data_IF_695882904622
#
_entry.id   IF_695882904622
#
_cell.length_a   1.000
_cell.length_b   1.000
_cell.length_c   1.000
_cell.angle_alpha   90.00
_cell.angle_beta   90.00
_cell.angle_gamma   90.00
#
_symmetry.space_group_name_H-M   'P 1'
#
loop_
_entity.id
_entity.type
_entity.pdbx_description
1 polymer ?
#
# COMPACT_ATOMS: atom_id res chain seq x y z
N UNK A 1 -6.88 25.19 -20.92
CA UNK A 1 -5.99 24.47 -20.30
C UNK A 1 -5.42 22.86 -21.10
N UNK A 2 -4.14 23.06 -21.08
CA UNK A 2 -3.26 22.22 -21.55
C UNK A 2 -3.65 20.79 -23.17
N UNK A 3 -4.85 21.46 -23.75
CA UNK A 3 -5.07 20.40 -24.34
C UNK A 3 -5.97 19.13 -24.01
N UNK A 4 -6.31 18.92 -22.64
CA UNK A 4 -6.31 17.76 -22.06
C UNK A 4 -8.13 17.57 -22.32
N UNK A 5 -8.82 17.05 -22.85
CA UNK A 5 -10.33 16.09 -22.84
C UNK A 5 -10.96 16.02 -21.32
N UNK A 6 -12.00 15.84 -21.39
CA UNK A 6 -12.53 15.44 -20.27
C UNK A 6 -12.13 13.98 -19.80
N UNK A 7 -11.83 13.25 -20.74
CA UNK A 7 -11.38 11.64 -20.48
C UNK A 7 -9.91 11.30 -19.69
N UNK A 8 -9.06 12.55 -19.95
CA UNK A 8 -7.72 12.62 -19.48
C UNK A 8 -7.52 13.30 -18.41
N UNK A 9 -8.79 14.14 -18.28
CA UNK A 9 -8.80 14.64 -17.34
C UNK A 9 -9.28 13.87 -15.60
N UNK A 10 -10.38 12.96 -16.20
CA UNK A 10 -10.83 11.80 -15.20
C UNK A 10 -10.03 10.81 -14.83
N UNK A 11 -8.98 10.72 -15.61
CA UNK A 11 -7.77 9.71 -15.42
C UNK A 11 -6.73 10.22 -14.36
N UNK A 12 -6.25 11.72 -14.77
CA UNK A 12 -5.78 12.26 -13.81
C UNK A 12 -5.81 12.22 -12.06
N UNK A 13 -7.76 12.76 -12.25
CA UNK A 13 -8.38 12.38 -11.13
C UNK A 13 -7.78 11.50 -10.17
N UNK A 14 -8.48 10.46 -10.81
CA UNK A 14 -8.37 9.18 -10.30
C UNK A 14 -7.06 9.24 -10.00
N UNK A 15 -5.59 8.76 -10.45
CA UNK A 15 -4.38 8.81 -10.57
C UNK A 15 -4.21 9.78 -9.50
N UNK A 16 -4.21 10.73 -9.06
CA UNK A 16 -4.18 11.87 -7.97
C UNK A 16 -4.84 11.11 -6.74
N UNK A 17 -5.82 10.81 -6.63
CA UNK A 17 -7.04 10.12 -5.45
C UNK A 17 -6.35 9.07 -5.45
N UNK A 18 -6.33 8.02 -6.03
CA UNK A 18 -5.77 6.67 -5.71
C UNK A 18 -4.29 6.60 -5.05
N UNK A 19 -3.60 6.89 -5.72
CA UNK A 19 -2.45 7.36 -5.03
C UNK A 19 -2.08 8.26 -3.78
N UNK A 20 -2.62 9.29 -3.33
CA UNK A 20 -3.07 9.40 -2.33
C UNK A 20 -3.95 8.41 -1.08
N UNK A 21 -4.75 7.77 -1.54
CA UNK A 21 -5.65 6.88 -1.09
C UNK A 21 -4.27 5.56 -0.40
N UNK A 22 -3.83 5.05 -0.80
CA UNK A 22 -2.82 4.04 -0.73
C UNK A 22 -1.38 4.28 -0.04
N UNK A 23 -1.14 5.48 0.11
CA UNK A 23 -0.36 5.86 1.18
C UNK A 23 -1.01 5.47 2.61
N UNK A 24 -1.97 5.48 3.11
CA UNK A 24 -3.10 5.27 4.29
C UNK A 24 -2.80 3.66 4.48
N UNK A 25 -3.56 2.95 4.14
CA UNK A 25 -3.95 1.61 4.13
C UNK A 25 -2.10 1.20 4.40
N UNK A 26 -1.49 1.60 3.30
CA UNK A 26 0.18 0.76 3.42
C UNK A 26 0.72 0.73 4.82
N UNK A 27 0.50 2.16 5.22
CA UNK A 27 1.14 2.96 6.79
C UNK A 27 -0.13 1.79 7.60
N UNK A 28 -0.91 1.86 7.73
CA UNK A 28 -1.91 1.51 8.39
C UNK A 28 -2.07 0.26 9.00
N UNK A 29 -2.12 -0.98 7.92
CA UNK A 29 -2.02 -2.53 8.46
C UNK A 29 -0.48 -2.67 8.88
N UNK A 30 0.28 -2.12 8.27
CA UNK A 30 1.49 -2.63 9.32
C UNK A 30 2.00 -2.11 10.53
N UNK A 31 1.25 -0.74 10.73
CA UNK A 31 1.44 -0.31 12.22
C UNK A 31 -0.11 -0.78 13.01
N UNK A 32 -0.91 -1.08 12.66
CA UNK A 32 -2.10 -1.67 13.35
C UNK A 32 -1.79 -3.35 13.77
N UNK A 33 -0.58 -3.85 13.32
CA UNK A 33 0.21 -5.20 13.41
C UNK A 33 1.00 -4.82 14.42
N UNK A 34 1.90 -4.00 13.99
CA UNK A 34 2.85 -3.65 14.86
C UNK A 34 2.93 -3.27 16.43
N UNK A 35 1.54 -2.66 16.73
CA UNK A 35 0.96 -2.24 17.86
C UNK A 35 0.16 -3.02 18.94
N UNK A 36 0.02 -4.10 18.06
CA UNK A 36 -0.50 -5.34 18.51
C UNK A 36 0.33 -6.11 19.07
N UNK A 37 1.85 -6.22 18.50
CA UNK A 37 2.70 -6.96 18.61
C UNK A 37 3.64 -6.07 20.21
N UNK A 38 3.50 -4.93 20.27
CA UNK A 38 3.81 -4.14 21.40
C UNK A 38 2.98 -4.06 22.23
N UNK A 39 1.57 -4.28 22.30
CA UNK A 39 0.97 -4.55 23.26
C UNK A 39 1.10 -5.59 24.17
N UNK A 40 1.14 -6.70 22.90
CA UNK A 40 1.19 -8.68 23.36
C UNK A 40 2.68 -8.70 24.29
N UNK A 41 3.70 -7.73 23.60
CA UNK A 41 5.14 -8.05 24.36
C UNK A 41 5.10 -7.30 25.72
N UNK A 42 4.20 -6.03 25.92
CA UNK A 42 4.05 -5.78 27.18
C UNK A 42 3.49 -6.13 28.08
N UNK A 43 2.37 -7.07 27.26
CA UNK A 43 1.57 -7.93 28.57
C UNK A 43 2.47 -9.18 29.10
N UNK A 44 3.17 -9.35 28.37
CA UNK A 44 4.35 -10.67 28.51
C UNK A 44 4.90 -10.30 29.74
N UNK A 45 6.03 -8.99 29.02
CA UNK A 45 7.38 -8.78 29.68
C UNK A 45 7.40 -7.90 30.79
N UNK A 46 6.18 -6.81 30.83
CA UNK A 46 5.55 -5.91 31.39
C UNK A 46 6.94 -4.84 31.77
N UNK A 47 7.60 -5.14 30.26
CA UNK A 47 8.74 -3.99 29.98
C UNK A 47 8.00 -2.61 29.69
N UNK A 48 8.31 -1.34 30.38
CA UNK A 48 7.82 0.08 29.92
C UNK A 48 8.28 0.51 28.63
N UNK A 49 9.13 -0.47 28.34
CA UNK A 49 9.72 0.09 26.79
C UNK A 49 8.65 0.25 26.14
N UNK A 50 7.82 -1.17 25.97
CA UNK A 50 6.74 -1.42 24.58
C UNK A 50 5.73 -0.50 24.74
N UNK A 51 5.18 -0.67 25.87
CA UNK A 51 4.41 0.75 26.86
C UNK A 51 4.32 1.89 25.82
N UNK A 52 5.63 2.93 25.86
CA UNK A 52 5.79 3.80 25.79
C UNK A 52 5.47 3.62 24.25
N UNK A 53 6.48 2.69 23.55
CA UNK A 53 6.03 2.34 21.97
C UNK A 53 4.97 2.40 21.54
N UNK A 54 3.98 1.92 22.37
CA UNK A 54 2.54 1.57 21.86
C UNK A 54 2.05 3.02 21.99
N UNK A 55 2.02 3.51 22.61
CA UNK A 55 1.23 4.64 22.87
C UNK A 55 1.91 5.79 22.31
N UNK A 56 2.94 6.27 21.74
CA UNK A 56 3.81 7.01 20.58
C UNK A 56 2.96 6.48 19.20
N UNK A 57 2.99 5.17 18.59
CA UNK A 57 2.51 4.39 17.69
C UNK A 57 1.32 4.72 17.61
N UNK A 58 0.61 4.72 18.72
CA UNK A 58 -1.29 4.20 18.69
C UNK A 58 -1.83 5.86 18.15
N UNK A 59 -1.31 6.97 18.51
CA UNK A 59 -1.38 8.25 18.27
C UNK A 59 -0.89 8.75 16.78
N UNK A 60 0.08 7.96 16.00
CA UNK A 60 0.05 8.49 14.31
C UNK A 60 -0.56 7.72 13.76
N UNK A 61 -0.89 6.13 14.40
CA UNK A 61 -1.91 5.75 13.84
C UNK A 61 -3.29 5.98 13.70
N UNK A 62 -3.72 6.62 14.81
CA UNK A 62 -5.46 7.18 14.70
C UNK A 62 -5.06 8.42 13.67
N UNK A 63 -4.13 9.43 13.38
CA UNK A 63 -4.00 10.16 12.26
C UNK A 63 -4.38 9.67 10.92
N UNK A 64 -3.03 8.56 10.92
CA UNK A 64 -2.97 7.99 9.49
C UNK A 64 -4.40 7.60 9.34
N UNK A 65 -4.86 6.42 10.04
CA UNK A 65 -6.33 6.00 9.87
C UNK A 65 -7.36 6.85 9.48
N UNK A 66 -7.60 8.21 10.00
CA UNK A 66 -8.61 9.33 10.01
C UNK A 66 -8.37 9.66 8.49
N UNK A 67 -6.94 9.76 8.25
CA UNK A 67 -6.98 10.66 6.55
C UNK A 67 -7.22 9.30 5.61
N UNK A 68 -6.90 7.96 5.84
CA UNK A 68 -7.18 6.65 5.14
C UNK A 68 -8.75 6.44 4.60
N UNK A 69 -9.27 6.60 6.09
CA UNK A 69 -11.21 6.30 6.06
C UNK A 69 -11.55 7.42 4.96
N UNK A 70 -11.22 9.13 5.00
CA UNK A 70 -11.20 10.09 4.21
C UNK A 70 -11.38 10.26 2.79
N UNK A 71 -10.13 9.88 2.65
CA UNK A 71 -9.73 9.26 1.48
C UNK A 71 -10.39 8.11 0.42
N UNK A 72 -10.92 7.11 1.47
CA UNK A 72 -11.18 6.06 1.37
C UNK A 72 -12.93 6.44 0.38
N UNK A 73 -13.20 7.02 1.40
CA UNK A 73 -14.81 7.43 0.90
C UNK A 73 -14.79 8.35 -0.36
N UNK A 74 -13.43 9.10 -0.37
CA UNK A 74 -13.47 9.98 -1.66
C UNK A 74 -13.51 8.64 -2.68
N UNK A 75 -12.66 7.92 -2.88
CA UNK A 75 -12.28 6.35 -3.78
C UNK A 75 -14.01 6.10 -3.98
N UNK A 76 -14.44 5.39 -3.40
CA UNK A 76 -15.86 4.78 -3.57
C UNK A 76 -16.83 5.92 -4.05
N UNK A 77 -16.57 7.25 -3.93
CA UNK A 77 -17.65 7.80 -4.85
C UNK A 77 -17.19 8.40 -6.17
N UNK A 78 -16.13 8.11 -6.33
CA UNK A 78 -15.56 8.26 -7.88
C UNK A 78 -15.99 6.91 -9.03
N UNK A 79 -16.53 6.08 -8.16
CA UNK A 79 -16.96 5.20 -9.51
C UNK A 79 -18.51 5.42 -9.52
N UNK A 80 -19.34 5.98 -8.81
CA UNK A 80 -19.89 6.39 -9.58
C UNK A 80 -19.91 7.71 -10.03
N UNK A 81 -18.97 8.45 -9.62
CA UNK A 81 -19.30 10.18 -10.64
C UNK A 81 -18.59 9.98 -11.57
N UNK A 82 -17.36 9.66 -11.84
CA UNK A 82 -16.43 10.04 -12.91
C UNK A 82 -16.25 8.28 -13.97
N UNK A 83 -17.29 7.34 -12.89
CA UNK A 83 -16.76 6.13 -13.76
C UNK A 83 -17.96 5.25 -13.70
N UNK A 84 -19.32 5.88 -14.20
CA UNK A 84 -20.70 5.43 -14.31
C UNK A 84 -20.58 4.05 -15.28
N UNK A 85 -19.68 4.02 -16.30
CA UNK A 85 -19.81 2.98 -17.34
C UNK A 85 -19.26 1.57 -17.05
N UNK A 86 -17.74 2.00 -15.54
CA UNK A 86 -17.69 1.02 -14.76
C UNK A 86 -18.52 -0.09 -14.05
N UNK A 87 -19.34 1.37 -13.06
CA UNK A 87 -20.05 0.85 -12.23
C UNK A 87 -21.46 0.17 -13.05
N UNK A 88 -22.25 0.62 -14.45
CA UNK A 88 -22.73 0.38 -14.85
C UNK A 88 -22.34 -1.46 -15.44
N UNK A 89 -21.26 -1.45 -15.85
CA UNK A 89 -21.16 -3.10 -16.57
C UNK A 89 -20.60 -3.56 -15.37
N UNK A 90 -19.48 -3.38 -14.18
CA UNK A 90 -19.06 -4.50 -13.33
C UNK A 90 -19.69 -4.47 -11.95
N UNK A 91 -20.76 -3.42 -11.47
CA UNK A 91 -21.64 -2.91 -10.28
C UNK A 91 -21.58 -4.43 -9.56
N UNK A 92 -22.40 -5.39 -10.34
CA UNK A 92 -23.24 -6.26 -9.88
C UNK A 92 -21.97 -7.32 -9.08
N UNK A 93 -20.74 -7.21 -9.34
CA UNK A 93 -19.45 -7.82 -8.65
C UNK A 93 -18.59 -7.21 -7.87
N UNK A 94 -18.28 -5.60 -8.35
CA UNK A 94 -17.43 -4.73 -7.46
C UNK A 94 -18.23 -4.13 -6.41
N UNK A 95 -19.30 -4.02 -6.27
CA UNK A 95 -20.13 -3.18 -5.48
C UNK A 95 -20.65 -3.95 -4.17
N UNK A 96 -20.65 -5.95 -4.49
CA UNK A 96 -21.09 -6.21 -3.24
C UNK A 96 -19.85 -6.54 -2.73
N UNK A 97 -18.04 -6.73 -3.23
CA UNK A 97 -17.07 -7.13 -2.71
C UNK A 97 -16.58 -5.87 -1.86
N UNK A 98 -16.76 -4.38 -2.35
CA UNK A 98 -16.77 -2.93 -1.77
C UNK A 98 -17.88 -3.19 -0.72
N UNK A 99 -18.99 -3.69 -0.22
CA UNK A 99 -19.84 -3.71 0.55
C UNK A 99 -19.53 -4.42 1.76
N UNK A 100 -18.66 -5.65 1.64
CA UNK A 100 -18.50 -6.83 2.22
C UNK A 100 -17.30 -6.35 3.07
N UNK A 101 -16.46 -5.30 2.40
CA UNK A 101 -15.25 -4.04 2.94
C UNK A 101 -15.83 -3.62 3.84
N UNK A 102 -16.62 -2.77 3.72
CA UNK A 102 -17.03 -1.83 4.62
C UNK A 102 -17.97 -2.25 6.19
N UNK A 103 -18.79 -3.61 5.76
CA UNK A 103 -19.40 -4.06 6.82
C UNK A 103 -18.41 -5.64 7.44
N UNK A 104 -17.44 -6.13 6.97
CA UNK A 104 -16.60 -7.20 7.70
C UNK A 104 -15.79 -6.28 8.17
N UNK A 105 -14.63 -5.56 7.44
CA UNK A 105 -14.07 -4.71 7.87
C UNK A 105 -13.89 -3.32 8.36
N UNK A 106 -14.49 -2.36 7.97
CA UNK A 106 -14.44 -1.17 8.55
C UNK A 106 -15.44 -0.78 10.11
N UNK A 107 -16.42 -1.62 9.66
CA UNK A 107 -17.13 -1.82 11.41
C UNK A 107 -16.59 -2.43 12.49
N UNK A 108 -15.62 -3.28 12.05
CA UNK A 108 -15.07 -4.03 13.03
C UNK A 108 -13.47 -3.35 13.88
N UNK A 109 -13.33 -2.68 12.57
CA UNK A 109 -12.28 -1.44 12.59
C UNK A 109 -12.30 -0.39 13.46
N UNK A 110 -13.59 0.32 13.56
CA UNK A 110 -14.50 1.49 13.86
C UNK A 110 -15.00 1.34 14.98
N UNK A 111 -15.52 -0.32 15.49
CA UNK A 111 -16.15 -0.41 16.71
C UNK A 111 -14.94 -0.60 17.61
N UNK A 112 -13.94 -0.88 17.46
CA UNK A 112 -12.75 -1.34 18.43
C UNK A 112 -11.30 -0.32 18.40
N UNK A 113 -11.36 0.62 17.78
CA UNK A 113 -10.40 1.86 17.84
C UNK A 113 -11.15 2.62 18.81
N UNK A 114 -12.21 3.18 19.42
CA UNK A 114 -12.12 3.94 20.22
C UNK A 114 -11.62 2.99 21.66
N UNK A 115 -11.79 1.81 21.50
CA UNK A 115 -11.31 0.77 23.06
C UNK A 115 -9.83 1.16 22.84
N UNK A 116 -9.24 0.76 21.68
CA UNK A 116 -7.90 0.92 21.49
C UNK A 116 -7.01 2.20 21.97
N UNK A 117 -8.09 3.37 21.47
CA UNK A 117 -7.30 4.86 21.18
C UNK A 117 -7.22 4.67 23.31
N UNK A 118 -8.47 5.06 23.37
CA UNK A 118 -9.03 5.47 24.57
C UNK A 118 -9.27 4.51 25.83
N UNK A 119 -9.22 3.05 25.92
CA UNK A 119 -9.72 2.74 26.80
C UNK A 119 -8.51 1.80 27.62
N UNK A 120 -7.00 2.34 27.63
CA UNK A 120 -5.96 1.92 27.93
C UNK A 120 -6.22 1.77 29.70
N UNK A 121 -7.21 2.50 29.96
CA UNK A 121 -6.94 2.80 32.20
C UNK A 121 -8.71 2.45 31.99
N UNK A 122 -9.78 2.87 31.22
CA UNK A 122 -10.64 2.22 31.45
C UNK A 122 -11.30 0.86 31.59
N UNK A 123 -10.43 -0.24 30.73
CA UNK A 123 -10.96 -1.53 30.38
C UNK A 123 -9.68 -2.32 31.00
N UNK A 124 -10.22 -3.78 31.33
CA UNK A 124 -9.06 -4.59 31.48
C UNK A 124 -8.07 -4.60 30.21
N UNK A 125 -6.68 -5.11 30.93
CA UNK A 125 -5.36 -5.22 29.92
C UNK A 125 -5.69 -6.33 28.29
N UNK A 126 -6.55 -7.28 28.96
CA UNK A 126 -6.92 -8.57 28.25
C UNK A 126 -7.70 -7.94 26.79
N UNK A 127 -9.25 -7.21 27.69
CA UNK A 127 -9.91 -6.71 26.05
C UNK A 127 -9.01 -5.58 25.67
N UNK A 128 -8.32 -5.17 25.82
CA UNK A 128 -7.81 -4.28 25.48
C UNK A 128 -6.92 -4.35 24.19
N UNK A 129 -6.03 -5.58 24.46
CA UNK A 129 -5.05 -6.20 23.49
C UNK A 129 -6.90 -7.01 22.36
N UNK A 130 -7.06 -7.40 23.13
CA UNK A 130 -8.27 -8.07 21.96
C UNK A 130 -8.67 -6.95 21.19
N UNK A 131 -8.88 -5.76 21.61
CA UNK A 131 -9.64 -4.54 20.68
C UNK A 131 -8.64 -4.50 19.74
N UNK A 132 -7.28 -4.25 20.47
CA UNK A 132 -5.40 -4.03 18.91
C UNK A 132 -5.84 -4.78 18.01
N UNK A 133 -5.72 -5.94 18.47
CA UNK A 133 -5.81 -7.48 17.47
C UNK A 133 -7.07 -7.22 16.55
N UNK A 134 -8.61 -6.75 16.84
CA UNK A 134 -9.50 -6.44 16.11
C UNK A 134 -9.36 -5.50 15.46
N UNK A 135 -8.36 -4.74 15.42
CA UNK A 135 -8.16 -3.34 14.35
C UNK A 135 -7.42 -3.94 13.52
N UNK A 136 -6.56 -4.32 13.66
CA UNK A 136 -5.80 -5.33 13.11
C UNK A 136 -5.63 -6.18 11.91
N UNK A 137 -6.33 -7.32 12.72
CA UNK A 137 -7.66 -7.67 11.61
C UNK A 137 -8.66 -7.19 10.75
N UNK A 138 -9.14 -5.98 11.31
CA UNK A 138 -10.15 -5.55 10.23
C UNK A 138 -9.11 -4.45 9.30
N UNK A 139 -7.74 -4.48 9.41
CA UNK A 139 -6.94 -3.60 8.10
C UNK A 139 -6.37 -4.59 7.35
N UNK A 140 -6.54 -6.34 7.71
CA UNK A 140 -6.48 -7.26 6.77
C UNK A 140 -7.11 -7.82 6.03
N UNK A 141 -8.47 -7.94 6.48
CA UNK A 141 -9.96 -8.19 5.35
C UNK A 141 -9.97 -6.91 5.20
N UNK A 142 -10.23 -5.66 5.49
CA UNK A 142 -10.22 -4.75 4.18
C UNK A 142 -9.39 -4.74 2.60
N UNK A 143 -7.92 -5.16 2.87
CA UNK A 143 -7.43 -5.41 2.07
C UNK A 143 -7.48 -6.35 1.63
N UNK A 144 -8.10 -7.90 2.09
CA UNK A 144 -8.92 -9.03 1.57
C UNK A 144 -9.58 -8.56 0.20
N UNK A 145 -10.95 -7.87 0.51
CA UNK A 145 -11.68 -7.01 0.02
C UNK A 145 -11.34 -6.00 -1.24
N UNK A 146 -10.70 -5.49 -0.94
CA UNK A 146 -10.18 -4.51 -1.47
C UNK A 146 -9.16 -5.07 -2.75
N UNK A 147 -8.49 -6.02 -2.54
CA UNK A 147 -7.57 -7.00 -3.63
C UNK A 147 -8.29 -7.69 -4.02
N UNK A 148 -9.71 -8.76 -3.87
CA UNK A 148 -10.68 -9.34 -3.76
C UNK A 148 -11.37 -8.36 -5.38
N UNK A 149 -11.59 -7.40 -5.08
CA UNK A 149 -12.41 -6.70 -6.38
C UNK A 149 -11.06 -6.27 -7.19
N UNK A 150 -10.36 -5.74 -6.97
CA UNK A 150 -9.00 -5.13 -8.01
C UNK A 150 -8.33 -6.55 -8.84
N UNK A 151 -8.45 -7.88 -8.48
CA UNK A 151 -7.76 -8.88 -9.00
C UNK A 151 -8.75 -9.40 -9.96
N UNK A 152 -10.13 -9.35 -9.62
CA UNK A 152 -11.11 -9.67 -10.47
C UNK A 152 -11.10 -8.71 -11.69
N UNK A 153 -10.82 -7.69 -11.47
CA UNK A 153 -10.40 -6.61 -12.68
C UNK A 153 -9.50 -7.22 -13.91
N UNK A 154 -8.44 -7.72 -13.36
CA UNK A 154 -6.82 -8.18 -13.89
C UNK A 154 -7.32 -9.76 -14.44
N UNK A 155 -8.10 -10.36 -13.93
CA UNK A 155 -8.20 -11.64 -14.59
C UNK A 155 -9.60 -12.30 -13.91
N UNK A 156 -10.44 -11.70 -14.91
CA UNK A 156 -12.13 -11.76 -14.69
C UNK A 156 -12.31 -13.56 -14.79
N UNK A 157 -12.81 -13.63 -13.54
CA UNK A 157 -14.00 -15.32 -13.62
C UNK A 157 -14.75 -15.71 -12.61
N UNK A 158 -16.31 -16.36 -13.36
CA UNK A 158 -17.02 -16.46 -12.42
C UNK A 158 -18.41 -15.83 -12.64
N UNK A 159 -18.59 -15.35 -13.95
CA UNK A 159 -19.41 -14.20 -14.37
C UNK A 159 -20.04 -14.87 -15.30
N UNK A 160 -21.18 -14.40 -15.92
CA UNK A 160 -21.55 -14.22 -17.44
C UNK A 160 -21.66 -12.61 -17.56
N UNK A 161 -22.52 -12.71 -19.10
CA UNK A 161 -22.70 -11.68 -19.65
C UNK A 161 -24.27 -11.50 -20.09
N UNK A 162 -25.06 -10.42 -19.08
CA UNK A 162 -26.04 -10.43 -19.34
C UNK A 162 -26.98 -8.92 -20.03
N UNK A 163 -27.19 -8.86 -21.14
CA UNK A 163 -27.58 -7.11 -21.25
C UNK A 163 -26.66 -6.28 -20.88
N UNK A 164 -25.23 -6.92 -21.29
CA UNK A 164 -24.24 -6.02 -21.39
C UNK A 164 -23.96 -5.38 -19.99
N UNK A 165 -24.02 -6.18 -19.25
CA UNK A 165 -23.31 -6.17 -17.86
C UNK A 165 -23.14 -7.88 -17.07
N UNK A 166 -22.04 -7.61 -16.69
CA UNK A 166 -21.29 -8.98 -15.95
C UNK A 166 -22.19 -9.39 -14.81
N UNK A 167 -22.54 -10.44 -14.05
CA UNK A 167 -23.44 -11.15 -13.64
C UNK A 167 -22.89 -12.27 -12.90
N UNK A 168 -22.55 -12.14 -11.32
CA UNK A 168 -21.67 -13.38 -10.75
C UNK A 168 -22.25 -14.71 -10.64
N UNK A 169 -22.06 -15.88 -11.03
CA UNK A 169 -22.49 -16.99 -11.53
C UNK A 169 -21.42 -18.09 -10.62
N UNK A 170 -20.27 -17.74 -10.23
CA UNK A 170 -19.38 -18.56 -9.40
C UNK A 170 -18.53 -17.24 -8.59
N UNK A 171 -19.27 -17.05 -6.96
CA UNK A 171 -18.70 -16.02 -6.33
C UNK A 171 -17.14 -17.09 -5.54
N UNK A 172 -17.12 -17.88 -5.25
CA UNK A 172 -15.33 -18.46 -5.30
C UNK A 172 -14.46 -18.57 -6.24
N UNK A 173 -15.10 -18.48 -7.26
CA UNK A 173 -14.51 -17.88 -8.58
C UNK A 173 -13.86 -16.48 -9.06
N UNK A 174 -15.10 -15.57 -8.57
CA UNK A 174 -14.90 -14.21 -8.51
C UNK A 174 -13.69 -13.92 -7.03
N UNK A 175 -13.95 -14.25 -5.98
CA UNK A 175 -13.23 -14.31 -4.82
C UNK A 175 -11.61 -14.49 -5.34
N UNK A 176 -11.18 -15.46 -6.01
CA UNK A 176 -10.69 -16.10 -5.63
C UNK A 176 -9.91 -16.67 -7.31
N UNK A 177 -10.08 -15.59 -7.62
CA UNK A 177 -9.52 -15.17 -8.88
C UNK A 177 -7.99 -16.13 -9.13
N UNK A 178 -7.36 -16.36 -10.33
CA UNK A 178 -6.04 -16.54 -10.63
C UNK A 178 -5.55 -15.44 -9.99
N UNK A 179 -5.36 -14.28 -10.16
CA UNK A 179 -3.99 -13.34 -9.79
C UNK A 179 -3.94 -12.91 -8.25
N UNK A 180 -5.47 -12.90 -7.45
CA UNK A 180 -6.01 -12.88 -5.74
C UNK A 180 -5.09 -13.30 -5.32
N UNK A 181 -4.38 -14.67 -4.92
CA UNK A 181 -3.86 -14.69 -4.19
C UNK A 181 -2.00 -13.98 -3.97
N UNK A 182 -1.38 -13.66 -5.13
CA UNK A 182 -0.32 -13.38 -5.32
C UNK A 182 -0.38 -11.62 -5.14
N UNK A 183 -1.68 -11.52 -5.04
CA UNK A 183 -1.84 -9.82 -5.01
C UNK A 183 -2.05 -9.61 -3.92
N UNK A 184 -2.67 -10.56 -2.99
CA UNK A 184 -2.87 -10.14 -1.53
C UNK A 184 -1.50 -10.21 -0.90
N UNK A 185 -1.09 -11.35 -1.61
CA UNK A 185 0.45 -11.70 -0.38
C UNK A 185 1.56 -10.48 -0.83
N UNK A 186 1.66 -9.77 -2.08
CA UNK A 186 2.02 -9.27 -2.71
C UNK A 186 2.10 -7.69 -1.62
N UNK A 187 0.56 -7.22 -1.84
CA UNK A 187 0.61 -5.82 -0.79
C UNK A 187 0.76 -6.21 0.25
N UNK A 188 0.13 -6.95 0.87
CA UNK A 188 0.00 -7.62 2.67
C UNK A 188 1.22 -7.21 2.83
N UNK A 189 2.30 -8.08 2.32
CA UNK A 189 3.74 -7.89 2.71
C UNK A 189 4.56 -6.67 2.48
N UNK A 190 3.88 -6.08 1.58
CA UNK A 190 4.77 -4.81 0.98
C UNK A 190 4.06 -3.97 2.01
N UNK A 191 3.13 -3.52 2.53
CA UNK A 191 2.65 -2.55 3.79
C UNK A 191 3.31 -3.04 5.10
N UNK A 192 3.70 -4.18 5.39
CA UNK A 192 4.41 -4.64 6.35
C UNK A 192 5.91 -4.07 6.30
N UNK A 193 6.49 -3.76 5.41
CA UNK A 193 7.86 -3.85 5.04
C UNK A 193 7.73 -1.97 4.66
N UNK A 194 6.62 -1.41 4.15
CA UNK A 194 6.30 -0.02 4.36
C UNK A 194 6.16 0.77 5.70
N UNK A 195 5.56 -0.26 6.54
CA UNK A 195 5.78 0.45 7.83
C UNK A 195 6.97 0.19 8.65
N UNK A 196 7.38 -1.32 8.56
CA UNK A 196 8.90 -1.22 9.21
C UNK A 196 9.53 -0.11 9.04
N UNK A 197 10.16 0.34 7.58
CA UNK A 197 11.13 1.28 6.91
C UNK A 197 10.58 2.22 7.30
N UNK A 198 9.14 2.92 7.61
CA UNK A 198 8.96 4.06 8.01
C UNK A 198 9.19 4.35 9.75
N UNK A 199 8.69 3.00 10.59
CA UNK A 199 9.23 3.44 11.84
C UNK A 199 11.12 3.36 12.12
N UNK A 200 11.63 2.37 10.85
CA UNK A 200 12.95 2.64 11.23
C UNK A 200 14.00 4.12 10.83
N UNK A 201 13.05 4.60 9.75
CA UNK A 201 13.19 5.70 9.53
C UNK A 201 13.56 6.84 10.67
N UNK A 202 11.94 6.45 11.50
CA UNK A 202 11.87 7.34 12.47
C UNK A 202 12.90 7.32 13.29
N UNK A 203 12.82 6.22 14.17
CA UNK A 203 14.46 6.04 14.65
C UNK A 203 15.53 6.47 13.88
N UNK A 204 15.95 6.10 13.65
CA UNK A 204 17.52 6.54 12.67
C UNK A 204 17.77 8.13 12.39
N UNK A 205 16.10 8.68 12.29
CA UNK A 205 16.40 10.38 12.86
C UNK A 205 16.66 10.63 14.15
N UNK A 206 16.02 10.36 15.20
CA UNK A 206 16.34 10.12 16.19
C UNK A 206 17.68 9.93 17.00
N UNK A 207 18.37 8.84 16.33
CA UNK A 207 19.66 8.09 16.79
C UNK A 207 21.00 9.07 15.96
N UNK A 208 20.20 9.57 15.06
CA UNK A 208 21.32 10.68 14.30
C UNK A 208 21.57 12.04 14.87
N UNK A 209 20.52 12.52 16.21
CA UNK A 209 20.48 13.30 16.90
C UNK A 209 20.86 13.54 18.47
N UNK A 210 21.77 12.03 18.78
CA UNK A 210 21.68 11.89 19.86
C UNK A 210 20.65 11.02 20.89
N UNK A 211 19.62 11.31 20.71
CA UNK A 211 18.69 10.34 21.46
C UNK A 211 18.76 9.09 21.41
N UNK A 212 19.31 8.26 22.28
CA UNK A 212 20.10 7.05 22.24
C UNK A 212 18.15 6.38 23.39
N UNK A 213 17.60 6.73 23.32
CA UNK A 213 16.97 5.82 24.40
C UNK A 213 16.70 4.58 24.10
N UNK A 214 16.57 3.65 25.15
CA UNK A 214 15.85 2.31 25.03
C UNK A 214 15.17 1.90 23.54
N UNK A 215 14.11 2.91 24.08
CA UNK A 215 12.60 2.68 23.11
C UNK A 215 13.15 3.11 21.45
N UNK A 216 14.21 4.32 21.74
CA UNK A 216 14.68 4.65 20.12
C UNK A 216 15.62 3.10 19.41
N UNK A 217 16.16 2.67 20.23
CA UNK A 217 16.80 1.14 19.61
C UNK A 217 15.75 0.30 19.86
N UNK A 218 15.51 -0.24 20.67
CA UNK A 218 14.10 -1.10 20.16
C UNK A 218 13.13 -0.79 18.89
N UNK A 219 12.77 0.22 18.77
CA UNK A 219 12.06 0.69 17.74
C UNK A 219 12.63 0.06 16.25
N UNK A 220 13.91 0.72 16.58
CA UNK A 220 15.20 0.73 15.15
C UNK A 220 15.12 -0.69 14.78
N UNK A 221 15.61 -1.71 15.89
CA UNK A 221 16.21 -3.10 15.99
C UNK A 221 14.68 -3.84 15.60
N UNK A 222 13.56 -3.63 15.68
CA UNK A 222 12.41 -4.44 15.25
C UNK A 222 12.22 -4.17 14.19
N UNK A 223 12.05 -2.79 13.86
CA UNK A 223 12.15 -2.11 12.02
C UNK A 223 13.16 -2.99 11.29
N UNK A 224 14.43 -3.01 11.50
CA UNK A 224 15.45 -3.76 10.77
C UNK A 224 15.21 -5.28 10.88
N UNK A 225 14.42 -5.91 11.65
CA UNK A 225 14.36 -7.17 11.76
C UNK A 225 13.59 -7.60 10.80
N UNK A 226 12.56 -6.58 10.64
CA UNK A 226 11.32 -6.78 9.79
C UNK A 226 11.78 -6.38 8.44
N UNK A 227 13.26 -5.72 8.18
CA UNK A 227 13.58 -5.78 6.41
C UNK A 227 14.29 -7.08 6.51
N UNK A 228 14.63 -7.83 7.05
CA UNK A 228 15.31 -8.98 7.39
C UNK A 228 15.26 -10.01 6.83
N UNK A 229 14.07 -10.15 7.37
CA UNK A 229 12.49 -10.97 7.28
C UNK A 229 11.80 -11.06 5.96
N UNK A 230 11.40 -9.83 5.94
CA UNK A 230 10.20 -9.48 5.00
C UNK A 230 10.85 -9.43 3.84
N UNK A 231 12.08 -8.30 3.63
CA UNK A 231 12.42 -7.49 1.89
C UNK A 231 12.88 -9.27 1.39
N UNK A 232 13.24 -10.12 1.63
CA UNK A 232 13.47 -11.17 1.35
C UNK A 232 12.16 -12.36 0.62
N UNK A 233 11.34 -12.21 1.88
CA UNK A 233 10.20 -12.98 1.26
C UNK A 233 9.17 -11.90 0.44
N UNK A 234 9.44 -10.55 0.33
CA UNK A 234 8.78 -9.85 -0.71
C UNK A 234 9.12 -9.89 -2.19
N UNK A 235 10.72 -10.00 -2.09
CA UNK A 235 11.24 -10.57 -3.60
C UNK A 235 11.01 -11.87 -4.03
N UNK A 236 10.68 -13.15 -3.20
CA UNK A 236 9.95 -14.16 -3.51
C UNK A 236 9.05 -13.96 -3.94
N UNK A 237 7.50 -13.39 -3.27
CA UNK A 237 6.34 -13.34 -3.85
C UNK A 237 6.31 -12.70 -4.68
N UNK A 238 7.35 -11.57 -5.09
CA UNK A 238 7.20 -10.54 -6.33
C UNK A 238 7.61 -11.53 -7.82
N UNK A 239 8.40 -12.50 -7.47
CA UNK A 239 8.95 -13.35 -8.43
C UNK A 239 7.52 -14.54 -8.77
N UNK A 240 7.23 -15.13 -7.84
CA UNK A 240 5.84 -15.67 -8.13
C UNK A 240 4.50 -14.85 -8.78
N UNK A 241 4.19 -13.53 -8.47
CA UNK A 241 3.16 -12.73 -8.92
C UNK A 241 3.80 -12.23 -10.15
N UNK A 242 5.23 -12.20 -10.48
CA UNK A 242 5.60 -12.15 -12.31
C UNK A 242 5.31 -13.23 -13.34
N UNK A 243 5.42 -14.12 -12.53
CA UNK A 243 5.57 -15.51 -13.38
C UNK A 243 3.94 -15.64 -13.38
N UNK A 244 3.11 -15.21 -12.58
CA UNK A 244 1.65 -15.38 -12.79
C UNK A 244 0.83 -14.26 -13.58
N UNK A 245 1.49 -13.38 -13.89
CA UNK A 245 1.66 -12.06 -14.91
C UNK A 245 2.08 -12.33 -16.37
N UNK A 246 2.77 -12.94 -16.19
CA UNK A 246 3.13 -13.34 -17.62
C UNK A 246 2.14 -14.45 -17.98
N UNK A 247 1.41 -15.59 -16.93
CA UNK A 247 0.27 -16.55 -17.91
C UNK A 247 -0.59 -15.69 -18.27
N UNK A 248 -1.01 -14.51 -17.35
CA UNK A 248 -2.58 -13.95 -17.57
C UNK A 248 -2.39 -12.93 -18.48
N UNK A 249 -1.27 -12.46 -18.68
CA UNK A 249 -1.29 -10.61 -18.71
C UNK A 249 0.11 -10.67 -19.39
N UNK A 250 0.13 -11.61 -20.23
CA UNK A 250 2.01 -11.43 -21.40
C UNK A 250 1.42 -10.02 -21.88
N UNK A 251 1.09 -9.09 -22.66
CA UNK A 251 1.58 -8.21 -23.06
C UNK A 251 2.20 -6.95 -21.93
N UNK A 252 1.74 -7.20 -20.91
CA UNK A 252 2.11 -6.17 -19.32
C UNK A 252 3.89 -6.75 -19.48
N UNK A 253 3.96 -7.78 -19.49
CA UNK A 253 5.11 -8.66 -18.92
C UNK A 253 5.90 -7.90 -19.85
N UNK A 254 6.18 -7.82 -21.26
CA UNK A 254 6.89 -7.27 -22.58
C UNK A 254 7.05 -6.05 -22.26
N UNK A 255 5.77 -5.23 -21.85
CA UNK A 255 6.16 -3.73 -21.70
C UNK A 255 6.90 -3.66 -20.29
N UNK A 256 6.74 -4.21 -19.40
CA UNK A 256 7.64 -4.41 -18.55
C UNK A 256 9.09 -4.42 -18.58
N UNK A 257 9.05 -5.25 -19.47
CA UNK A 257 10.63 -5.52 -19.87
C UNK A 257 11.03 -4.77 -21.12
N UNK A 258 9.88 -3.84 -22.12
CA UNK A 258 10.15 -3.12 -22.89
C UNK A 258 11.06 -4.30 -23.70
N UNK A 259 10.31 -5.06 -24.13
CA UNK A 259 10.99 -6.04 -24.82
C UNK A 259 10.41 -6.24 -26.67
N UNK A 260 10.70 -5.66 -27.40
CA UNK A 260 9.39 -5.26 -28.60
C UNK A 260 9.09 -6.63 -30.10
N UNK A 261 10.99 -7.05 -29.76
CA UNK A 261 10.84 -8.80 -31.06
C UNK A 261 11.31 -9.70 -30.27
N UNK A 262 11.39 -10.98 -30.75
CA UNK A 262 12.06 -11.83 -30.31
C UNK A 262 13.07 -11.50 -31.84
N UNK A 263 13.98 -12.29 -31.53
CA UNK A 263 15.67 -13.26 -31.88
C UNK A 263 15.11 -14.40 -32.42
N UNK A 264 14.86 -14.94 -33.56
CA UNK A 264 15.12 -15.97 -33.69
C UNK A 264 16.34 -17.33 -32.76
N UNK A 265 15.84 -17.67 -31.77
CA UNK A 265 17.13 -18.55 -31.33
C UNK A 265 17.43 -17.87 -30.15
N UNK A 266 17.82 -16.62 -29.81
CA UNK A 266 18.35 -16.17 -29.07
C UNK A 266 17.14 -15.82 -27.23
N UNK A 267 17.73 -16.33 -26.26
CA UNK A 267 16.39 -16.09 -25.31
C UNK A 267 16.47 -14.24 -24.98
N UNK A 268 15.61 -13.82 -24.26
CA UNK A 268 15.59 -12.68 -23.91
C UNK A 268 16.08 -12.04 -23.03
N UNK A 269 16.96 -10.81 -23.07
CA UNK A 269 17.84 -10.44 -22.26
C UNK A 269 16.46 -9.52 -21.25
N UNK A 270 17.54 -9.53 -20.14
CA UNK A 270 17.01 -8.85 -18.98
C UNK A 270 17.78 -7.06 -19.62
N UNK A 271 16.61 -6.30 -19.99
CA UNK A 271 16.99 -4.48 -19.68
C UNK A 271 17.20 -4.24 -18.25
N UNK A 272 18.19 -3.58 -17.70
CA UNK A 272 18.41 -3.11 -17.00
C UNK A 272 18.12 -1.69 -16.77
N UNK A 273 18.70 -0.88 -17.89
CA UNK A 273 18.29 0.03 -18.68
C UNK A 273 17.83 0.36 -19.44
N UNK A 274 16.81 1.47 -20.11
CA UNK A 274 16.49 1.91 -21.32
C UNK A 274 15.60 2.76 -21.53
N UNK A 275 15.45 3.48 -22.85
CA UNK A 275 14.27 4.28 -23.09
C UNK A 275 13.08 3.59 -24.20
N UNK A 276 12.24 2.65 -23.31
CA UNK A 276 11.34 2.55 -24.22
C UNK A 276 10.64 3.33 -25.58
N UNK A 277 10.27 3.50 -26.67
CA UNK A 277 9.24 4.18 -27.67
C UNK A 277 8.42 3.34 -28.27
N UNK A 278 7.16 3.89 -27.93
CA UNK A 278 6.01 3.68 -28.24
C UNK A 278 5.72 3.89 -29.90
N UNK A 279 6.89 4.84 -30.24
CA UNK A 279 6.27 5.66 -31.65
C UNK A 279 7.28 4.73 -33.05
N UNK A 280 8.59 4.36 -32.09
CA UNK A 280 9.48 3.47 -33.06
C UNK A 280 9.62 2.50 -33.01
N UNK A 281 8.54 1.93 -32.17
CA UNK A 281 8.57 0.34 -31.72
C UNK A 281 9.81 -0.28 -31.19
N UNK A 282 10.71 0.52 -30.33
CA UNK A 282 11.92 -0.14 -30.17
C UNK A 282 12.48 0.40 -28.27
N UNK A 283 13.17 0.18 -27.72
CA UNK A 283 14.15 0.32 -26.64
C UNK A 283 15.51 0.99 -26.92
N UNK A 284 15.69 2.42 -26.74
CA UNK A 284 17.06 3.10 -27.07
C UNK A 284 17.79 3.10 -25.67
N UNK A 285 18.96 2.63 -25.98
CA UNK A 285 19.95 2.83 -25.34
C UNK A 285 20.08 1.62 -24.06
N UNK A 286 19.60 0.36 -24.72
CA UNK A 286 19.42 -0.67 -23.41
C UNK A 286 20.38 -1.46 -22.88
N UNK A 287 20.73 -1.11 -22.00
CA UNK A 287 21.96 -2.13 -21.19
C UNK A 287 21.07 -3.44 -21.03
N UNK A 288 21.69 -4.32 -21.87
CA UNK A 288 21.20 -6.05 -21.63
C UNK A 288 21.97 -6.70 -20.97
N UNK A 289 21.30 -7.50 -20.08
CA UNK A 289 21.64 -8.86 -19.44
C UNK A 289 21.66 -10.22 -20.58
N UNK A 290 22.21 -10.36 -21.26
CA UNK A 290 22.17 -11.69 -22.19
C UNK A 290 21.49 -13.14 -21.20
N UNK A 291 19.77 -13.40 -21.52
CA UNK A 291 19.35 -14.88 -21.51
C UNK A 291 19.00 -14.53 -19.44
N UNK A 292 19.23 -13.34 -19.39
CA UNK A 292 18.40 -13.00 -17.53
C UNK A 292 17.15 -13.06 -17.84
N UNK A 293 16.78 -12.15 -18.61
CA UNK A 293 15.64 -12.10 -18.86
C UNK A 293 14.31 -13.11 -19.02
N UNK A 294 15.35 -14.39 -19.67
CA UNK A 294 14.52 -15.42 -19.76
C UNK A 294 14.60 -16.67 -18.63
N UNK A 295 15.68 -16.57 -17.82
CA UNK A 295 16.17 -17.25 -16.84
C UNK A 295 15.18 -16.68 -15.63
N UNK A 296 14.84 -15.38 -15.44
CA UNK A 296 13.97 -14.79 -14.28
C UNK A 296 12.38 -15.66 -14.61
N UNK A 297 12.05 -15.04 -15.89
CA UNK A 297 10.68 -15.17 -16.28
C UNK A 297 10.19 -16.63 -16.77
N UNK A 298 10.72 -17.66 -17.06
CA UNK A 298 10.62 -18.82 -17.65
C UNK A 298 11.06 -20.26 -16.99
N UNK A 299 12.28 -19.61 -15.78
CA UNK A 299 13.02 -20.61 -15.31
C UNK A 299 13.92 -21.46 -16.46
N UNK A 300 14.33 -20.94 -17.77
CA UNK A 300 15.32 -21.47 -18.66
C UNK A 300 15.90 -20.45 -19.21
N UNK A 301 17.18 -20.90 -19.70
CA UNK A 301 18.18 -19.54 -20.70
C UNK A 301 17.73 -20.04 -22.05
N UNK A 302 16.94 -20.80 -22.45
CA UNK A 302 16.69 -20.86 -23.74
C UNK A 302 14.90 -20.27 -24.68
N UNK A 303 14.65 -20.18 -22.92
CA UNK A 303 12.72 -20.18 -24.03
C UNK A 303 12.72 -18.40 -23.55
N UNK A 304 11.91 -17.86 -24.94
CA UNK A 304 11.74 -17.02 -25.02
C UNK A 304 10.53 -16.31 -24.52
N UNK A 305 10.07 -14.79 -23.81
CA UNK A 305 9.28 -13.83 -23.24
C UNK A 305 8.41 -13.34 -24.66
N UNK A 306 6.85 -13.67 -24.38
CA UNK A 306 6.31 -12.32 -25.66
C UNK A 306 7.04 -10.98 -25.24
N UNK A 307 6.83 -10.69 -26.69
CA UNK A 307 7.46 -9.25 -27.33
C UNK A 307 5.93 -8.40 -27.67
N UNK A 308 6.40 -7.40 -27.34
CA UNK A 308 4.67 -5.76 -27.58
C UNK A 308 4.24 -6.09 -29.19
N UNK A 309 5.23 -6.08 -29.98
CA UNK A 309 4.68 -6.44 -31.72
C UNK A 309 3.96 -7.82 -31.82
N UNK A 310 3.85 -8.48 -31.07
CA UNK A 310 3.24 -10.08 -31.09
C UNK A 310 1.45 -9.76 -30.47
N UNK A 311 1.54 -8.26 -29.75
CA UNK A 311 -0.16 -7.75 -29.84
C UNK A 311 -0.65 -6.65 -30.46
N UNK A 312 -1.75 -6.92 -30.84
CA UNK A 312 -2.48 -5.32 -31.56
C UNK A 312 -1.50 -4.50 -30.95
N UNK A 313 -1.56 -3.16 -31.88
CA UNK A 313 -1.00 -1.93 -31.27
C UNK A 313 -2.04 -0.89 -30.11
N UNK A 314 -3.39 -1.33 -30.34
CA UNK A 314 -4.30 -0.41 -29.76
C UNK A 314 -4.28 -1.88 -28.31
N UNK A 315 -3.85 -2.04 -28.39
CA UNK A 315 -3.79 -3.61 -26.79
C UNK A 315 -2.35 -3.10 -26.00
N UNK A 316 -1.56 -2.84 -26.60
CA UNK A 316 -0.73 -2.74 -25.82
C UNK A 316 -0.65 -1.44 -24.91
N UNK A 317 0.34 -1.71 -23.70
CA UNK A 317 0.50 -0.87 -22.39
C UNK A 317 1.50 -0.04 -22.70
N UNK A 318 1.62 1.35 -22.22
CA UNK A 318 2.59 2.33 -22.55
C UNK A 318 3.84 1.60 -21.50
N UNK A 319 4.21 0.93 -22.34
CA UNK A 319 5.74 0.88 -22.01
C UNK A 319 6.47 1.92 -21.24
N UNK A 320 6.98 2.65 -21.73
CA UNK A 320 7.93 4.01 -21.25
C UNK A 320 6.91 3.98 -19.45
N UNK A 321 6.47 4.12 -19.13
CA UNK A 321 5.90 3.74 -17.80
C UNK A 321 5.98 2.90 -17.03
N UNK A 322 5.59 1.69 -17.59
CA UNK A 322 5.48 0.38 -16.85
C UNK A 322 6.85 -0.19 -17.14
N UNK A 323 7.74 0.17 -17.57
CA UNK A 323 9.42 -0.03 -17.51
C UNK A 323 10.11 0.52 -16.51
N UNK A 324 10.01 1.64 -16.40
CA UNK A 324 9.98 2.26 -15.46
C UNK A 324 9.52 2.27 -13.92
N UNK A 325 8.27 2.21 -13.74
CA UNK A 325 7.57 1.90 -12.83
C UNK A 325 8.11 0.72 -11.92
N UNK A 326 8.30 -0.10 -12.83
CA UNK A 326 8.77 -1.97 -12.29
C UNK A 326 10.07 -1.58 -11.80
N UNK A 327 10.87 -0.94 -12.70
CA UNK A 327 12.51 -0.75 -12.29
C UNK A 327 12.51 0.26 -11.03
N UNK A 328 11.63 1.23 -10.44
CA UNK A 328 11.74 1.97 -9.67
C UNK A 328 11.38 1.06 -8.41
N UNK A 329 10.14 0.10 -8.40
CA UNK A 329 10.08 -0.79 -7.43
C UNK A 329 10.92 -1.52 -7.22
N UNK A 330 11.27 -2.38 -7.93
CA UNK A 330 12.50 -3.57 -7.97
C UNK A 330 14.12 -2.71 -7.30
N UNK A 331 14.41 -1.79 -7.72
CA UNK A 331 15.53 -1.30 -7.63
C UNK A 331 15.39 -0.91 -6.15
N UNK A 332 14.21 -0.53 -5.67
CA UNK A 332 14.10 0.05 -3.68
C UNK A 332 13.84 -1.34 -3.07
N UNK A 333 13.07 -2.31 -3.81
CA UNK A 333 13.67 -4.16 -2.81
C UNK A 333 14.71 -3.74 -2.69
N UNK A 334 15.45 -4.19 -4.24
CA UNK A 334 17.01 -4.36 -3.89
C UNK A 334 17.95 -3.39 -2.90
N UNK A 335 17.39 -2.24 -2.54
CA UNK A 335 18.54 -1.85 -1.49
C UNK A 335 17.26 -1.82 -0.45
N UNK A 336 16.43 -1.73 0.04
CA UNK A 336 15.63 -2.63 1.16
C UNK A 336 16.10 -3.88 1.77
N UNK A 337 16.96 -5.21 0.71
CA UNK A 337 17.62 -6.23 0.89
C UNK A 337 18.85 -5.66 1.44
N UNK A 338 19.69 -4.69 0.93
CA UNK A 338 20.83 -4.71 1.28
C UNK A 338 20.87 -3.74 2.71
N UNK A 339 20.04 -3.01 2.93
CA UNK A 339 19.73 -2.31 4.40
C UNK A 339 19.63 -3.77 4.91
N UNK A 340 18.92 -4.40 5.05
CA UNK A 340 18.59 -5.58 5.51
C UNK A 340 20.23 -6.54 6.33
N UNK A 341 20.56 -6.62 4.64
CA UNK A 341 21.77 -7.48 4.91
C UNK A 341 23.01 -6.45 6.04
N UNK A 342 23.01 -5.62 5.45
CA UNK A 342 24.04 -4.27 6.33
C UNK A 342 23.63 -4.40 7.82
N UNK A 343 22.54 -4.34 8.13
CA UNK A 343 21.87 -4.20 9.31
C UNK A 343 22.42 -5.79 10.23
N UNK A 344 22.27 -6.28 9.88
CA UNK A 344 23.22 -7.90 10.16
C UNK A 344 24.94 -8.03 10.57
N UNK A 345 25.59 -7.33 9.48
CA UNK A 345 26.93 -7.47 9.39
C UNK A 345 27.54 -6.46 10.86
N UNK A 346 26.48 -5.22 11.18
CA UNK A 346 26.67 -3.96 12.09
C UNK A 346 25.87 -4.73 13.53
N UNK A 347 24.56 -5.48 13.08
CA UNK A 347 24.79 -6.69 14.58
C UNK A 347 26.10 -7.57 14.82
N UNK A 348 26.06 -7.82 14.07
CA UNK A 348 27.96 -8.63 13.78
C UNK A 348 29.01 -7.87 14.71
N UNK A 349 29.15 -6.63 14.28
CA UNK A 349 30.39 -5.86 14.87
C UNK A 349 29.65 -4.93 15.90
N UNK A 350 28.43 -5.08 16.32
CA UNK A 350 28.29 -3.78 17.87
C UNK A 350 27.64 -2.64 17.50
N UNK A 351 28.20 -2.11 15.97
CA UNK A 351 27.68 -0.70 15.42
C UNK A 351 26.41 -0.48 14.46
N UNK A 352 25.48 -0.99 15.60
CA UNK A 352 24.03 -0.83 14.62
C UNK A 352 23.58 0.52 14.68
N UNK A 353 23.56 1.35 16.12
CA UNK A 353 23.09 2.26 16.02
C UNK A 353 24.12 3.42 16.71
N UNK A 354 25.28 3.34 15.84
CA UNK A 354 26.25 4.07 15.98
C UNK A 354 26.70 4.91 14.60
N UNK A 355 26.64 3.93 13.68
CA UNK A 355 27.39 4.01 12.23
C UNK A 355 26.40 5.43 11.55
N UNK A 356 26.92 6.54 12.05
CA UNK A 356 26.03 7.30 11.34
C UNK A 356 25.75 7.13 9.25
N UNK A 357 26.47 6.66 8.83
CA UNK A 357 26.33 6.34 7.69
C UNK A 357 24.83 5.37 7.03
N UNK A 358 25.36 4.35 8.13
CA UNK A 358 23.91 3.09 7.91
C UNK A 358 22.10 3.83 8.39
N UNK A 359 22.92 5.02 9.37
CA UNK A 359 21.80 5.55 10.04
C UNK A 359 21.18 6.93 9.13
N UNK A 360 21.81 7.30 8.28
CA UNK A 360 21.48 7.85 7.29
C UNK A 360 20.96 7.63 6.20
N UNK A 361 21.35 6.26 5.79
CA UNK A 361 21.03 5.19 4.54
C UNK A 361 19.27 5.10 5.13
N UNK A 362 19.16 4.06 6.71
CA UNK A 362 18.06 3.93 7.11
C UNK A 362 17.02 5.11 7.11
N UNK A 363 17.62 6.79 7.44
CA UNK A 363 16.79 7.66 7.37
C UNK A 363 16.41 8.03 5.56
N UNK A 364 17.16 7.87 4.79
CA UNK A 364 17.09 7.92 3.22
C UNK A 364 16.06 7.10 3.10
N UNK A 365 15.78 5.75 3.25
CA UNK A 365 14.91 4.79 2.92
C UNK A 365 13.75 4.99 3.76
N UNK A 366 13.08 5.89 4.91
CA UNK A 366 12.09 6.23 4.86
C UNK A 366 10.84 5.52 4.38
N UNK A 367 10.72 6.72 2.94
CA UNK A 367 9.29 6.77 1.92
C UNK A 367 9.53 5.62 1.10
N UNK A 368 10.79 4.71 0.97
CA UNK A 368 11.09 3.76 -0.19
C UNK A 368 9.79 2.54 -0.47
N UNK A 369 9.26 2.30 0.79
CA UNK A 369 8.44 1.41 1.16
C UNK A 369 7.02 1.62 0.39
N UNK A 370 6.48 3.05 0.26
CA UNK A 370 5.89 3.89 -0.28
C UNK A 370 5.65 4.02 -1.74
N UNK A 371 7.13 4.47 -1.93
CA UNK A 371 6.95 4.67 -3.39
C UNK A 371 7.22 3.54 -4.20
N UNK A 372 7.79 2.61 -3.89
CA UNK A 372 8.27 1.36 -3.98
C UNK A 372 6.56 0.66 -4.31
N UNK A 373 5.67 0.63 -3.77
CA UNK A 373 3.88 0.41 -3.59
C UNK A 373 3.26 0.99 -4.36
N UNK A 374 3.83 2.50 -4.47
CA UNK A 374 3.19 3.64 -5.83
C UNK A 374 3.40 3.08 -7.26
N UNK A 375 4.51 2.72 -7.16
CA UNK A 375 5.45 2.53 -8.37
C UNK A 375 4.57 1.22 -8.79
N UNK A 376 4.80 0.04 -7.87
CA UNK A 376 4.03 -0.92 -8.36
C UNK A 376 2.48 -1.25 -8.94
N UNK A 377 2.02 -0.17 -8.13
CA UNK A 377 0.60 0.48 -8.86
C UNK A 377 0.46 0.76 -9.69
N UNK A 378 1.60 1.87 -10.28
CA UNK A 378 1.48 2.34 -11.78
C UNK A 378 1.82 0.96 -12.75
N UNK A 379 2.71 0.40 -12.13
CA UNK A 379 3.09 -0.96 -13.23
C UNK A 379 1.85 -1.81 -13.39
N UNK A 380 0.94 -2.12 -12.53
CA UNK A 380 0.05 -2.80 -12.77
C UNK A 380 -1.13 -2.18 -13.05
N UNK A 381 -1.58 -1.19 -13.06
CA UNK A 381 -2.73 -0.48 -13.13
C UNK A 381 -2.32 0.29 -14.81
N UNK A 382 -1.34 0.98 -15.06
CA UNK A 382 -0.71 1.15 -16.67
C UNK A 382 -0.51 -0.06 -17.24
N UNK A 383 -0.23 -1.10 -16.94
CA UNK A 383 0.03 -2.65 -17.62
C UNK A 383 -0.85 -2.87 -17.64
N UNK A 384 -2.30 -2.71 -17.32
CA UNK A 384 -3.73 -3.03 -17.72
C UNK A 384 -4.07 -2.63 -19.07
N UNK A 385 -3.71 -1.35 -18.86
CA UNK A 385 -4.40 -0.36 -19.99
C UNK A 385 -4.18 -1.07 -21.63
N UNK A 386 -5.13 -1.10 -22.34
CA UNK A 386 -6.25 -0.08 -22.19
C UNK A 386 -7.32 -0.56 -22.11
N UNK A 387 -7.55 -1.29 -20.75
CA UNK A 387 -8.71 -2.07 -20.64
C UNK A 387 -8.54 -1.67 -18.51
N UNK A 388 -9.99 -1.39 -18.16
CA UNK A 388 -10.07 -1.30 -17.42
C UNK A 388 -10.72 -2.69 -16.14
N UNK A 389 -11.43 -3.68 -17.16
CA UNK A 389 -11.89 -4.94 -16.60
C UNK A 389 -11.05 -6.18 -17.74
N UNK A 390 -10.13 -6.34 -17.53
CA UNK A 390 -8.38 -7.17 -18.84
C UNK A 390 -9.93 -7.74 -19.46
N UNK A 391 -9.66 -7.43 -21.11
CA UNK A 391 -10.29 -8.18 -21.98
C UNK A 391 -11.95 -8.07 -22.36
N UNK A 392 -12.55 -7.37 -21.72
CA UNK A 392 -13.73 -6.85 -21.02
C UNK A 392 -14.18 -5.72 -21.75
N UNK A 393 -13.42 -4.71 -21.28
CA UNK A 393 -14.22 -3.52 -20.60
C UNK A 393 -12.71 -2.06 -20.62
N UNK A 394 -12.85 -1.14 -22.01
CA UNK A 394 -12.00 -0.64 -22.30
C UNK A 394 -11.95 0.63 -21.56
N UNK A 395 -10.77 1.23 -20.87
CA UNK A 395 -11.03 2.16 -19.87
C UNK A 395 -11.66 3.24 -20.40
N UNK A 396 -11.61 4.01 -21.79
CA UNK A 396 -12.76 5.04 -22.57
C UNK A 396 -14.26 4.63 -22.73
N UNK A 397 -14.57 3.42 -22.60
CA UNK A 397 -15.84 3.25 -22.48
C UNK A 397 -16.57 3.17 -20.99
N UNK A 398 -15.45 3.43 -19.96
CA UNK A 398 -16.03 2.96 -18.98
C UNK A 398 -16.23 4.28 -17.84
N UNK A 399 -16.01 5.42 -18.61
CA UNK A 399 -15.70 6.98 -18.58
C UNK A 399 -17.04 7.47 -18.45
N UNK A 400 -17.38 8.54 -17.36
CA UNK A 400 -18.67 9.22 -17.48
C UNK A 400 -18.80 10.33 -18.49
N UNK A 401 -19.65 10.34 -19.17
CA UNK A 401 -19.97 11.41 -19.69
C UNK A 401 -20.11 12.99 -19.19
N UNK A 402 -18.90 13.54 -18.52
CA UNK A 402 -18.95 15.24 -17.76
C UNK A 402 -18.04 15.91 -19.10
N UNK A 403 -18.04 17.03 -19.13
CA UNK A 403 -17.71 18.20 -19.47
C UNK A 403 -15.92 18.57 -19.29
N UNK A 404 -15.23 19.04 -20.13
CA UNK A 404 -14.07 19.38 -20.01
C UNK A 404 -13.46 20.45 -18.69
N UNK A 405 -14.82 21.28 -19.03
CA UNK A 405 -14.47 22.32 -18.04
C UNK A 405 -15.56 22.14 -16.68
N UNK A 406 -15.69 21.29 -16.02
CA UNK A 406 -16.25 20.04 -15.07
C UNK A 406 -15.66 19.43 -14.29
N UNK A 407 -14.43 18.82 -15.54
CA UNK A 407 -13.65 17.71 -15.14
C UNK A 407 -12.23 18.90 -14.55
N UNK A 408 -12.28 19.54 -15.30
CA UNK A 408 -11.19 20.71 -14.97
C UNK A 408 -11.53 21.32 -13.40
N UNK A 409 -12.62 22.12 -13.15
CA UNK A 409 -12.85 22.35 -11.82
C UNK A 409 -12.87 21.41 -10.84
N UNK A 410 -13.41 20.64 -11.16
CA UNK A 410 -13.05 19.31 -10.04
C UNK A 410 -12.16 18.97 -9.76
N UNK A 411 -10.75 18.50 -10.68
CA UNK A 411 -9.47 18.19 -10.38
C UNK A 411 -8.80 19.45 -9.75
N UNK A 412 -9.14 20.74 -9.86
CA UNK A 412 -8.67 21.75 -9.23
C UNK A 412 -9.02 21.48 -7.62
N UNK A 413 -10.36 21.51 -7.47
CA UNK A 413 -11.12 21.23 -5.83
C UNK A 413 -10.21 20.41 -5.29
N UNK A 414 -10.44 19.25 -6.03
CA UNK A 414 -9.54 18.04 -5.06
C UNK A 414 -8.33 18.44 -4.84
N UNK A 415 -7.01 19.16 -5.67
CA UNK A 415 -6.06 19.16 -5.73
C UNK A 415 -6.00 20.22 -3.87
N UNK A 416 -6.34 21.15 -4.42
CA UNK A 416 -6.61 22.12 -3.19
C UNK A 416 -6.72 21.56 -1.69
N UNK A 417 -8.11 20.36 -1.57
CA UNK A 417 -8.90 20.16 -0.35
C UNK A 417 -7.66 18.98 -0.45
N UNK A 418 -6.95 18.10 -1.21
CA UNK A 418 -5.74 17.53 -0.79
C UNK A 418 -4.96 17.75 0.29
N UNK A 419 -4.00 19.14 -0.73
CA UNK A 419 -2.93 19.02 -0.38
C UNK A 419 -3.12 20.20 1.38
N UNK A 420 -4.47 20.68 1.26
CA UNK A 420 -4.93 21.48 2.70
C UNK A 420 -5.24 20.52 3.52
N UNK A 421 -6.25 19.35 3.30
CA UNK A 421 -6.26 18.66 4.66
C UNK A 421 -5.77 17.52 4.78
N UNK A 422 -4.50 16.62 4.22
CA UNK A 422 -3.26 16.05 4.11
C UNK A 422 -2.41 16.25 4.30
N UNK A 423 -1.79 17.74 3.87
CA UNK A 423 -0.91 18.61 4.59
C UNK A 423 -0.79 18.84 5.79
N UNK A 424 -2.01 19.23 6.54
CA UNK A 424 -2.21 19.57 7.91
C UNK A 424 -2.06 18.09 8.49
N UNK A 425 -2.50 17.00 8.17
CA UNK A 425 -2.29 15.89 8.90
C UNK A 425 -1.19 15.34 8.56
N UNK A 426 -0.76 15.25 7.67
CA UNK A 426 1.07 14.78 7.32
C UNK A 426 1.61 15.94 8.22
N UNK A 427 1.83 17.30 8.15
CA UNK A 427 2.61 18.44 8.75
C UNK A 427 2.49 17.66 10.47
N UNK A 428 1.16 17.22 11.12
CA UNK A 428 1.22 16.86 12.75
C UNK A 428 1.76 15.54 12.60
N UNK A 429 1.66 14.85 11.82
CA UNK A 429 2.16 13.19 12.05
C UNK A 429 3.89 13.62 12.00
N UNK A 430 4.87 14.75 11.40
CA UNK A 430 5.57 14.60 11.44
C UNK A 430 6.17 15.50 12.93
N UNK A 431 5.42 16.04 13.36
CA UNK A 431 5.81 17.20 14.63
C UNK A 431 5.89 15.58 15.19
N UNK A 432 4.50 14.72 15.23
CA UNK A 432 4.55 13.74 16.98
C UNK A 432 6.23 12.69 16.40
N UNK A 433 6.11 12.46 14.97
CA UNK A 433 7.89 11.83 15.27
C UNK A 433 8.69 12.21 16.16
N UNK A 434 9.02 14.04 15.51
CA UNK A 434 9.92 14.76 15.91
C UNK A 434 10.26 14.76 17.46
N UNK A 435 9.02 14.72 18.10
CA UNK A 435 8.36 14.54 19.54
C UNK A 435 9.22 13.16 20.04
N UNK A 436 9.17 12.17 19.59
CA UNK A 436 9.26 10.58 19.95
C UNK A 436 8.41 10.07 20.88
N UNK A 437 8.96 8.85 20.86
CA UNK A 437 8.37 8.08 22.48
C UNK A 437 8.65 8.85 23.72
N UNK A 438 7.85 8.94 24.96
CA UNK A 438 7.38 9.70 26.24
C UNK A 438 7.84 8.43 26.59
N UNK A 439 8.42 8.33 28.35
CA UNK A 439 7.79 8.01 29.23
C UNK A 439 6.29 7.75 29.51
N UNK A 440 5.55 6.86 29.35
CA UNK A 440 4.21 6.59 29.98
C UNK A 440 4.11 7.37 31.53
N UNK A 441 3.61 8.26 31.57
CA UNK A 441 3.39 8.47 32.99
C UNK A 441 1.99 7.82 33.47
N UNK A 442 1.68 6.69 34.29
CA UNK A 442 0.26 6.54 34.64
C UNK A 442 -0.49 7.83 35.07
N UNK A 443 -1.06 8.61 34.43
CA UNK A 443 -2.16 9.50 35.03
C UNK A 443 -3.31 8.61 35.70
N UNK A 444 -3.44 8.53 37.19
CA UNK A 444 -4.85 8.06 37.40
C UNK A 444 -6.02 8.48 36.51
N UNK A 445 -6.81 7.75 36.66
CA UNK A 445 -8.22 8.37 35.72
C UNK A 445 -8.70 9.23 36.49
N UNK A 446 -8.25 10.41 35.71
CA UNK A 446 -9.66 11.24 36.58
C UNK A 446 -10.64 10.82 36.05
N UNK A 447 -11.24 10.89 36.65
CA UNK A 447 -12.96 10.42 37.12
C UNK A 447 -13.56 11.28 35.89
N UNK A 448 -13.68 11.57 35.13
CA UNK A 448 -14.79 11.77 34.06
C UNK A 448 -16.11 11.64 34.61
N UNK A 449 -16.92 11.84 35.06
CA UNK A 449 -18.16 11.26 35.35
C UNK A 449 -19.32 10.82 34.09
N UNK A 450 -19.03 9.68 34.41
CA UNK A 450 -20.01 8.74 33.31
C UNK A 450 -21.47 9.76 33.04
N UNK A 451 -21.88 10.10 33.69
CA UNK A 451 -23.07 10.48 33.50
C UNK A 451 -22.89 11.92 34.71
N UNK A 452 -23.78 12.94 33.66
CA UNK A 452 -24.09 14.80 34.39
C UNK A 452 -24.20 14.63 35.63
N UNK A 453 -25.32 14.33 36.41
CA UNK A 453 -25.19 13.72 37.84
C UNK A 453 -24.33 13.52 38.59
N UNK A 454 -23.51 12.94 38.06
CA UNK A 454 -22.30 12.51 39.76
C UNK A 454 -21.05 13.35 39.97
N UNK A 455 -21.24 14.41 38.94
CA UNK A 455 -20.56 15.84 39.15
C UNK A 455 -20.82 16.67 40.46
N UNK A 456 -22.40 16.28 40.64
CA UNK A 456 -22.54 17.41 41.72
C UNK A 456 -23.07 16.13 42.89
N UNK A 457 -22.59 14.71 42.82
CA UNK A 457 -22.67 14.08 44.15
C UNK A 457 -21.18 14.41 44.58
N UNK A 458 -20.16 14.06 43.30
CA UNK A 458 -18.24 14.49 43.85
C UNK A 458 -18.31 15.86 44.73
N UNK A 459 -18.70 17.23 44.07
CA UNK A 459 -18.79 18.07 44.79
C UNK A 459 -19.57 18.74 46.16
N UNK A 460 -20.63 17.76 46.13
CA UNK A 460 -20.89 17.52 47.76
C UNK A 460 -20.21 16.85 48.67
N UNK A 461 -19.89 15.65 48.26
CA UNK A 461 -18.69 15.03 48.99
C UNK A 461 -16.92 16.32 49.47
N UNK A 462 -16.84 16.69 49.08
CA UNK A 462 -15.19 17.61 49.23
C UNK A 462 -16.15 19.01 49.97
N UNK A 463 -17.16 19.35 50.25
CA UNK A 463 -17.68 19.83 50.83
C UNK A 463 -18.49 19.63 52.44
N UNK A 464 -17.88 18.40 53.07
CA UNK A 464 -18.42 17.71 54.16
C UNK A 464 -16.92 17.57 55.01
#
# INVERSE_FOLDING_TARGET
MFGLDAFHLARIQFAFTVSFHIIFPAITIGLASYLAVLEGLWLKSKNPVYRSLYHFWSKIFAVNFGMGVVSGLVMAYQFGTNWSGFSQFAGSITGPLLTYEVLTAFFLEAGFLGVMLFGWNRVGPGLHFFATCMVALGTIISTFWILASNSWMQTPQGFEIHNGQVVPVDWLAVVFNPSFPYRLLHMSVAAFLSSAFFVGASAAWHLLRGNNTPAIRTMFSMALWMAVIVAPLQAMIGDMHGLNTLQHQPAKIAAIEGHWENRPGEPTPLLLFGLPDMDQERTRFGLEIPALGSLILTHSLEKQVPALKEFPKEDRPNSPIVFWSFRVMAGLGMLMLLLGVASLWLRYRDRLFESRPFLRFALWMGPSGLIAILAGWITTEVGRQPWVVYGLLRTKDAVSAHGTLQMSVSLAAFFVVYMSVFGVGYGYMIRLIKKGPQPFEDHPAQGTPSRPLSAVAESLEETR
#
